data_IF_492039199084
#
_entry.id   IF_492039199084
#
_cell.length_a   1.000
_cell.length_b   1.000
_cell.length_c   1.000
_cell.angle_alpha   90.00
_cell.angle_beta   90.00
_cell.angle_gamma   90.00
#
_symmetry.space_group_name_H-M   'P 1'
#
loop_
_entity.id
_entity.type
_entity.pdbx_description
1 polymer ?
#
# COMPACT_ATOMS: atom_id res chain seq x y z
N UNK A 1 -24.84 -33.71 -41.83
CA UNK A 1 -24.44 -32.50 -40.56
C UNK A 1 -23.25 -32.38 -40.53
N UNK A 2 -22.76 -31.11 -40.49
CA UNK A 2 -21.31 -30.90 -40.26
C UNK A 2 -20.86 -30.77 -38.55
N UNK A 3 -19.92 -31.24 -38.26
CA UNK A 3 -19.77 -31.10 -37.04
C UNK A 3 -19.19 -29.57 -36.65
N UNK A 4 -19.81 -29.43 -35.30
CA UNK A 4 -19.38 -27.82 -35.22
C UNK A 4 -17.72 -27.91 -34.58
N UNK A 5 -16.82 -27.03 -35.50
CA UNK A 5 -15.33 -27.06 -34.52
C UNK A 5 -15.82 -25.72 -33.17
N UNK A 6 -15.51 -26.43 -32.18
CA UNK A 6 -15.17 -26.26 -31.17
C UNK A 6 -14.10 -25.02 -30.57
N UNK A 7 -14.86 -23.71 -31.08
CA UNK A 7 -13.40 -22.37 -30.78
C UNK A 7 -13.29 -22.38 -29.61
N UNK A 8 -11.83 -21.87 -29.42
CA UNK A 8 -11.22 -22.32 -28.20
C UNK A 8 -11.73 -21.28 -27.37
N UNK A 9 -11.99 -21.45 -26.06
CA UNK A 9 -11.92 -19.95 -25.65
C UNK A 9 -10.91 -18.48 -25.41
N UNK A 10 -11.72 -17.55 -25.58
CA UNK A 10 -10.84 -16.19 -26.05
C UNK A 10 -10.03 -15.91 -24.98
N UNK A 11 -8.51 -15.82 -24.78
CA UNK A 11 -7.91 -15.46 -23.88
C UNK A 11 -8.20 -14.14 -23.50
N UNK A 12 -8.18 -14.85 -21.67
CA UNK A 12 -8.18 -13.70 -20.75
C UNK A 12 -7.81 -12.58 -21.08
N UNK A 13 -8.39 -11.38 -20.32
CA UNK A 13 -7.80 -9.81 -21.22
C UNK A 13 -6.79 -10.30 -20.18
N UNK A 14 -5.78 -9.19 -20.92
CA UNK A 14 -4.49 -8.98 -20.14
C UNK A 14 -4.83 -8.22 -19.23
N UNK A 15 -4.16 -8.93 -18.55
CA UNK A 15 -3.99 -7.99 -16.62
C UNK A 15 -3.09 -6.66 -16.60
N UNK A 16 -3.68 -5.68 -16.60
CA UNK A 16 -3.10 -4.92 -16.91
C UNK A 16 -2.41 -4.15 -15.34
N UNK A 17 -3.15 -4.87 -14.70
CA UNK A 17 -2.51 -4.88 -13.53
C UNK A 17 -1.21 -5.41 -12.84
N UNK A 18 -0.92 -6.51 -13.42
CA UNK A 18 0.12 -7.39 -13.44
C UNK A 18 1.90 -6.61 -14.36
N UNK A 19 1.51 -6.06 -15.52
CA UNK A 19 2.20 -5.13 -16.14
C UNK A 19 2.36 -4.14 -15.56
N UNK A 20 1.82 -3.01 -15.15
CA UNK A 20 1.93 -1.54 -14.37
C UNK A 20 2.83 -2.13 -13.30
N UNK A 21 2.64 -2.89 -12.41
CA UNK A 21 3.46 -3.74 -11.15
C UNK A 21 4.71 -3.86 -11.23
N UNK A 22 4.81 -4.71 -12.73
CA UNK A 22 6.01 -5.34 -12.79
C UNK A 22 6.67 -3.69 -13.34
N UNK A 23 5.87 -3.07 -14.28
CA UNK A 23 6.92 -1.94 -14.05
C UNK A 23 7.30 -1.06 -13.42
N UNK A 24 6.42 -1.02 -12.23
CA UNK A 24 6.56 0.03 -11.36
C UNK A 24 7.78 -0.64 -10.20
N UNK A 25 7.99 -2.07 -9.96
CA UNK A 25 8.86 -3.02 -9.47
C UNK A 25 9.98 -2.76 -9.83
N UNK A 26 10.76 -2.93 -10.96
CA UNK A 26 12.15 -2.42 -11.71
C UNK A 26 12.24 -1.01 -11.69
N UNK A 27 11.32 -0.40 -12.12
CA UNK A 27 11.98 1.59 -11.89
C UNK A 27 12.34 1.50 -10.77
N UNK A 28 11.25 1.20 -9.79
CA UNK A 28 11.39 1.86 -8.26
C UNK A 28 13.10 1.02 -7.72
N UNK A 29 13.15 0.14 -8.17
CA UNK A 29 14.27 -0.67 -7.74
C UNK A 29 15.75 -0.27 -8.96
N UNK A 30 15.88 0.73 -9.56
CA UNK A 30 16.20 1.55 -10.17
C UNK A 30 16.92 0.63 -11.48
N UNK A 31 16.12 -0.10 -12.01
CA UNK A 31 16.27 -0.68 -13.31
C UNK A 31 15.66 0.18 -14.51
N UNK A 32 16.17 0.07 -15.81
CA UNK A 32 16.29 0.90 -16.73
C UNK A 32 14.80 -0.22 -17.58
N UNK A 33 14.12 0.11 -18.14
CA UNK A 33 12.71 -0.26 -18.34
C UNK A 33 12.56 0.49 -19.62
N UNK A 34 12.65 -0.51 -20.87
CA UNK A 34 12.33 -0.19 -22.51
C UNK A 34 10.66 -1.04 -22.57
N UNK A 35 10.01 -0.39 -23.15
CA UNK A 35 8.82 -0.54 -23.71
C UNK A 35 9.04 -0.58 -25.23
N UNK A 36 8.69 -1.37 -25.79
CA UNK A 36 8.84 -1.08 -27.57
C UNK A 36 8.11 -0.36 -28.08
N UNK A 37 6.60 -0.47 -27.97
CA UNK A 37 5.49 0.82 -28.06
C UNK A 37 4.81 1.12 -26.76
N UNK A 38 4.71 2.58 -26.77
CA UNK A 38 3.69 2.66 -25.50
C UNK A 38 2.18 2.44 -25.55
N UNK A 39 1.48 2.16 -26.08
CA UNK A 39 0.39 1.18 -26.68
C UNK A 39 0.28 0.14 -26.40
N UNK A 40 1.69 -0.70 -26.57
CA UNK A 40 1.58 -2.47 -26.38
C UNK A 40 2.67 -2.32 -24.72
N UNK A 41 0.88 -2.99 -24.09
CA UNK A 41 1.45 -3.62 -22.71
C UNK A 41 1.91 -5.04 -22.65
N UNK A 42 2.21 -5.60 -23.81
CA UNK A 42 2.32 -7.08 -23.60
C UNK A 42 3.73 -7.69 -23.75
N UNK A 43 4.62 -6.38 -23.55
CA UNK A 43 6.22 -6.40 -23.46
C UNK A 43 7.23 -5.67 -22.62
N UNK A 44 7.57 -6.06 -21.93
CA UNK A 44 8.97 -5.19 -21.05
C UNK A 44 10.32 -5.84 -21.56
N UNK A 45 11.50 -4.97 -21.85
CA UNK A 45 12.45 -5.16 -21.47
C UNK A 45 13.24 -4.27 -20.80
N UNK A 46 14.02 -5.05 -19.74
CA UNK A 46 14.81 -4.46 -18.36
C UNK A 46 16.18 -4.94 -18.45
N UNK A 47 17.06 -3.59 -18.01
CA UNK A 47 18.29 -3.49 -17.78
C UNK A 47 18.67 -3.23 -16.79
N UNK A 48 18.93 -4.24 -16.17
CA UNK A 48 18.99 -4.53 -14.50
C UNK A 48 20.41 -4.07 -14.00
N UNK A 49 20.48 -3.14 -12.63
CA UNK A 49 21.57 -2.99 -11.80
C UNK A 49 22.13 -4.24 -11.10
N UNK A 50 23.50 -4.11 -10.72
CA UNK A 50 24.74 -5.06 -10.62
C UNK A 50 24.07 -5.84 -9.58
N UNK A 51 22.92 -5.81 -8.29
CA UNK A 51 22.71 -6.05 -7.35
C UNK A 51 21.15 -6.90 -7.83
N UNK A 52 20.35 -6.06 -9.03
CA UNK A 52 19.28 -7.20 -8.97
C UNK A 52 19.76 -7.87 -10.16
N UNK A 53 20.89 -7.79 -10.61
CA UNK A 53 21.35 -8.64 -11.74
C UNK A 53 22.17 -10.11 -10.97
N UNK A 54 22.62 -9.94 -9.82
CA UNK A 54 23.06 -11.15 -9.51
C UNK A 54 21.56 -11.93 -8.68
N UNK A 55 20.43 -11.62 -8.38
CA UNK A 55 19.22 -11.82 -7.47
C UNK A 55 18.73 -12.61 -8.64
N UNK A 56 18.36 -11.90 -9.34
CA UNK A 56 18.13 -13.04 -11.21
C UNK A 56 19.15 -13.28 -12.21
N UNK A 57 20.26 -13.21 -11.69
CA UNK A 57 20.96 -14.26 -12.47
C UNK A 57 21.34 -14.02 -13.58
N UNK A 58 20.90 -12.74 -14.41
CA UNK A 58 20.97 -12.28 -15.60
C UNK A 58 21.00 -10.42 -15.72
N UNK A 59 21.91 -9.95 -16.36
CA UNK A 59 21.90 -8.39 -16.85
C UNK A 59 20.48 -8.15 -17.31
N UNK A 60 20.15 -8.51 -17.99
CA UNK A 60 18.91 -7.95 -19.11
C UNK A 60 17.69 -9.04 -18.93
N UNK A 61 16.36 -9.17 -18.80
CA UNK A 61 15.42 -9.27 -19.09
C UNK A 61 14.26 -9.27 -20.06
N UNK A 62 14.05 -9.79 -20.75
CA UNK A 62 13.11 -9.95 -21.76
C UNK A 62 11.70 -10.15 -21.10
N UNK A 63 10.37 -9.82 -20.98
CA UNK A 63 9.54 -9.78 -20.14
C UNK A 63 8.28 -9.73 -21.44
N UNK A 64 7.55 -11.25 -20.98
CA UNK A 64 5.97 -10.92 -21.52
C UNK A 64 4.78 -11.33 -20.78
N UNK A 65 3.96 -10.68 -21.53
CA UNK A 65 2.49 -10.99 -20.69
C UNK A 65 1.57 -11.93 -21.35
N UNK A 66 1.95 -12.42 -22.39
CA UNK A 66 0.75 -12.67 -22.95
C UNK A 66 1.63 -14.27 -23.52
N UNK A 67 0.79 -15.25 -23.32
CA UNK A 67 0.81 -16.69 -23.82
C UNK A 67 1.06 -16.72 -25.42
N UNK A 68 0.46 -16.13 -26.00
CA UNK A 68 0.43 -16.07 -27.28
C UNK A 68 1.58 -16.93 -28.30
N UNK A 69 2.91 -16.45 -27.88
CA UNK A 69 4.25 -16.94 -28.55
C UNK A 69 5.40 -17.25 -27.40
N UNK A 70 5.87 -18.03 -26.79
CA UNK A 70 7.15 -18.51 -26.21
C UNK A 70 7.99 -18.41 -27.61
N UNK A 71 8.07 -16.74 -27.57
CA UNK A 71 9.57 -16.11 -28.28
C UNK A 71 10.64 -16.99 -27.09
N UNK A 72 11.55 -17.96 -27.84
CA UNK A 72 12.58 -18.40 -26.77
C UNK A 72 13.48 -17.57 -25.73
N UNK A 73 13.64 -16.48 -25.92
CA UNK A 73 14.38 -15.01 -25.14
C UNK A 73 13.54 -14.30 -24.28
N UNK A 74 12.23 -14.48 -24.14
CA UNK A 74 11.45 -13.79 -23.41
C UNK A 74 10.90 -15.00 -21.90
N UNK A 75 10.78 -14.12 -20.94
CA UNK A 75 9.57 -14.74 -19.85
C UNK A 75 8.71 -14.47 -19.42
N UNK A 76 7.92 -15.22 -19.21
CA UNK A 76 6.59 -14.86 -19.26
C UNK A 76 5.96 -15.15 -17.55
N UNK A 77 5.31 -13.66 -17.82
CA UNK A 77 5.49 -12.90 -16.53
C UNK A 77 3.86 -13.26 -16.20
N UNK A 78 3.47 -14.03 -14.94
CA UNK A 78 2.02 -14.53 -14.54
C UNK A 78 2.13 -14.93 -13.67
N UNK A 79 0.97 -15.14 -12.35
CA UNK A 79 1.15 -15.34 -10.78
C UNK A 79 1.68 -17.00 -11.03
N UNK A 80 2.72 -17.36 -10.14
CA UNK A 80 3.24 -18.32 -10.11
C UNK A 80 4.14 -18.68 -11.60
N UNK A 81 4.82 -17.50 -12.40
CA UNK A 81 5.69 -17.61 -12.97
C UNK A 81 7.24 -17.09 -12.58
N UNK A 82 8.18 -18.55 -12.53
CA UNK A 82 9.79 -18.29 -11.83
C UNK A 82 9.77 -16.62 -11.76
N UNK A 83 10.16 -15.80 -12.72
CA UNK A 83 10.58 -14.17 -12.37
C UNK A 83 9.56 -13.89 -11.79
N UNK A 84 7.97 -13.72 -11.43
CA UNK A 84 7.30 -13.47 -10.25
C UNK A 84 7.49 -13.73 -9.09
N UNK A 85 7.82 -15.11 -8.77
CA UNK A 85 8.28 -15.53 -7.63
C UNK A 85 9.35 -15.20 -7.06
N UNK A 86 10.77 -14.53 -7.82
CA UNK A 86 11.76 -14.01 -7.84
C UNK A 86 11.20 -12.48 -7.65
N UNK A 87 11.01 -11.75 -8.02
CA UNK A 87 10.10 -10.58 -7.61
C UNK A 87 9.99 -10.42 -6.00
N UNK A 88 8.90 -11.17 -5.90
CA UNK A 88 7.93 -11.99 -4.50
C UNK A 88 9.24 -11.63 -3.63
N UNK A 89 10.05 -13.09 -3.79
CA UNK A 89 11.23 -13.34 -3.11
C UNK A 89 12.55 -11.76 -2.74
N UNK A 90 12.39 -11.57 -3.43
CA UNK A 90 13.10 -10.13 -3.42
C UNK A 90 12.16 -8.94 -2.30
N UNK A 91 10.91 -8.92 -2.71
CA UNK A 91 10.10 -8.44 -2.04
C UNK A 91 9.98 -8.48 -0.74
N UNK A 92 9.82 -9.75 -0.45
CA UNK A 92 9.86 -10.30 0.98
C UNK A 92 10.71 -10.34 1.72
N UNK A 93 12.23 -9.89 1.46
CA UNK A 93 13.57 -9.59 2.20
C UNK A 93 13.76 -8.32 2.38
N UNK A 94 12.67 -7.72 1.84
CA UNK A 94 13.17 -5.58 1.60
C UNK A 94 11.70 -5.51 2.09
N UNK A 95 10.83 -6.01 2.31
CA UNK A 95 9.71 -6.04 3.08
C UNK A 95 9.90 -5.16 3.89
N UNK A 96 9.47 -3.86 4.86
CA UNK A 96 8.95 -3.25 6.06
C UNK A 96 7.83 -3.30 6.33
N UNK A 97 7.17 -4.39 7.69
CA UNK A 97 5.95 -4.38 7.70
C UNK A 97 6.11 -3.27 9.08
N UNK A 98 5.17 -2.00 9.32
CA UNK A 98 5.33 -1.23 10.67
C UNK A 98 3.76 -1.72 11.61
N UNK A 99 4.34 -1.86 12.81
CA UNK A 99 3.14 -2.54 13.70
C UNK A 99 2.33 -1.12 14.46
N UNK A 100 1.69 -0.54 14.28
CA UNK A 100 1.60 0.48 14.59
C UNK A 100 0.62 -0.05 16.32
N UNK A 101 0.62 -0.02 17.46
CA UNK A 101 0.13 -0.29 18.31
C UNK A 101 -0.89 0.90 18.26
N UNK A 102 -2.10 0.32 19.04
CA UNK A 102 -3.37 0.99 19.10
C UNK A 102 -2.87 2.30 20.15
N UNK A 103 -3.75 3.99 19.51
CA UNK A 103 -3.57 5.25 19.52
C UNK A 103 -3.46 5.05 21.34
N UNK A 104 -2.08 5.14 21.68
CA UNK A 104 -2.07 5.68 23.41
C UNK A 104 -1.91 6.91 23.30
N UNK A 105 -2.39 7.75 24.01
CA UNK A 105 -2.43 9.18 24.57
C UNK A 105 -1.03 9.80 25.10
N UNK A 106 -0.01 9.72 23.88
CA UNK A 106 1.30 10.82 24.67
C UNK A 106 1.05 12.25 24.88
N UNK A 107 1.30 12.34 25.81
CA UNK A 107 1.11 13.79 26.40
C UNK A 107 2.16 14.94 25.87
N UNK A 108 2.62 14.51 24.99
CA UNK A 108 3.90 15.24 24.70
C UNK A 108 4.76 14.50 23.41
N UNK A 109 5.42 15.38 22.59
CA UNK A 109 6.42 15.08 21.82
C UNK A 109 7.38 14.16 21.55
N UNK A 110 8.18 13.98 22.26
CA UNK A 110 9.03 13.68 22.85
C UNK A 110 8.77 11.59 23.69
N UNK A 111 7.90 11.98 24.29
CA UNK A 111 6.94 10.54 24.78
C UNK A 111 6.40 9.57 23.19
N UNK A 112 6.16 10.26 22.49
CA UNK A 112 5.60 9.34 21.02
C UNK A 112 6.70 9.10 20.67
N UNK A 113 7.64 10.06 20.84
CA UNK A 113 9.33 9.49 19.85
C UNK A 113 9.72 8.53 20.08
N UNK A 114 9.75 8.33 21.89
CA UNK A 114 10.30 7.48 22.38
C UNK A 114 9.60 6.08 22.41
N UNK A 115 8.25 6.14 21.87
CA UNK A 115 6.98 4.97 21.51
C UNK A 115 7.54 4.61 20.22
N UNK A 116 7.41 5.09 19.56
CA UNK A 116 7.94 4.87 17.85
C UNK A 116 9.55 4.66 17.79
N UNK A 117 9.38 2.99 17.07
CA UNK A 117 10.58 1.91 17.10
C UNK A 117 10.45 1.65 15.31
N UNK A 118 11.59 2.51 14.60
CA UNK A 118 11.96 2.03 13.53
C UNK A 118 12.45 0.70 13.34
N UNK A 119 11.79 -0.47 12.56
CA UNK A 119 12.36 -1.25 12.11
C UNK A 119 13.18 -1.32 10.66
N UNK A 120 13.93 -1.62 10.70
CA UNK A 120 14.14 -1.98 8.96
C UNK A 120 14.19 -0.73 7.88
N UNK A 121 13.85 0.94 8.64
CA UNK A 121 13.69 1.89 8.06
C UNK A 121 14.71 3.20 9.11
N UNK A 122 14.45 4.06 8.14
CA UNK A 122 15.08 5.29 8.91
C UNK A 122 13.95 6.56 8.90
N UNK A 123 13.71 7.55 9.89
CA UNK A 123 12.82 8.03 9.96
C UNK A 123 13.84 9.79 9.31
N UNK A 124 13.65 10.27 7.87
CA UNK A 124 14.11 11.13 7.41
C UNK A 124 13.34 12.62 7.22
N UNK A 125 13.88 13.72 7.86
CA UNK A 125 12.99 14.68 7.52
C UNK A 125 12.04 15.19 8.05
N UNK A 126 11.75 14.15 9.17
CA UNK A 126 10.92 14.54 10.40
C UNK A 126 10.60 15.96 10.91
N UNK A 127 9.72 17.01 10.24
CA UNK A 127 9.38 17.82 10.82
C UNK A 127 8.03 18.03 12.40
N UNK A 128 8.49 17.61 13.04
CA UNK A 128 7.39 17.06 14.56
C UNK A 128 6.88 18.93 14.66
N UNK A 129 5.26 18.50 14.36
CA UNK A 129 4.65 19.63 14.51
C UNK A 129 4.01 19.46 15.57
N UNK A 130 4.19 19.59 16.99
CA UNK A 130 3.65 19.92 18.23
C UNK A 130 1.75 20.84 18.47
N UNK A 131 1.19 20.61 17.34
CA UNK A 131 -0.06 20.97 17.77
C UNK A 131 -0.72 20.87 19.22
N UNK A 132 -0.91 22.01 20.39
CA UNK A 132 -1.70 21.96 21.53
C UNK A 132 -2.67 22.54 20.86
N UNK A 133 -4.20 22.13 21.52
CA UNK A 133 -5.66 22.61 21.40
C UNK A 133 -6.25 22.79 22.81
N UNK A 134 -6.32 24.05 23.33
CA UNK A 134 -7.29 24.29 23.73
C UNK A 134 -8.54 23.53 24.05
N UNK A 135 -9.14 22.44 24.47
CA UNK A 135 -10.37 22.18 24.57
C UNK A 135 -11.09 22.30 25.94
N UNK A 136 -11.98 22.61 26.12
CA UNK A 136 -13.01 22.99 27.09
C UNK A 136 -14.53 21.93 27.30
N UNK A 137 -14.42 21.63 28.55
CA UNK A 137 -14.91 20.01 28.53
C UNK A 137 -16.32 21.05 29.81
N UNK A 138 -17.62 20.92 29.26
CA UNK A 138 -18.43 21.80 29.68
C UNK A 138 -19.15 20.78 30.33
N UNK A 139 -19.47 20.11 32.09
CA UNK A 139 -20.49 19.20 32.04
C UNK A 139 -21.49 19.81 33.50
N UNK A 140 -22.94 19.00 32.54
CA UNK A 140 -23.76 19.02 33.92
C UNK A 140 -24.63 17.94 34.01
N UNK A 141 -25.68 18.21 35.25
CA UNK A 141 -25.72 16.78 36.12
C UNK A 141 -27.37 16.94 36.04
N UNK A 142 -27.88 16.67 34.99
CA UNK A 142 -29.74 16.53 34.59
C UNK A 142 -30.08 15.87 35.49
N UNK A 143 -31.33 16.63 36.03
CA UNK A 143 -32.30 15.11 36.75
C UNK A 143 -33.82 15.51 36.65
N UNK A 144 -34.32 14.31 35.87
CA UNK A 144 -35.38 14.30 35.69
C UNK A 144 -36.48 14.04 36.22
N UNK A 145 -37.55 15.18 36.69
CA UNK A 145 -38.35 15.01 37.36
C UNK A 145 -39.83 14.92 37.80
N UNK A 146 -39.71 14.23 36.42
CA UNK A 146 -41.37 13.81 35.77
C UNK A 146 -41.07 12.41 35.31
N UNK A 147 -39.85 11.81 34.98
CA UNK A 147 -39.79 10.14 34.12
C UNK A 147 -38.96 9.98 35.42
N UNK A 148 -39.54 8.68 36.24
CA UNK A 148 -38.62 7.92 37.49
C UNK A 148 -36.99 8.05 37.63
N UNK A 149 -36.51 9.25 38.17
CA UNK A 149 -35.67 9.22 38.71
C UNK A 149 -34.17 9.15 37.99
N UNK A 150 -34.60 9.56 36.54
CA UNK A 150 -33.62 9.60 35.55
C UNK A 150 -32.44 11.02 35.78
N UNK A 151 -31.06 9.93 36.40
CA UNK A 151 -29.68 11.38 36.09
C UNK A 151 -29.18 11.01 34.81
N UNK A 152 -28.81 12.31 33.95
CA UNK A 152 -27.52 11.75 32.97
C UNK A 152 -26.79 13.19 33.68
N UNK A 153 -25.93 12.43 33.05
CA UNK A 153 -24.21 13.74 32.81
C UNK A 153 -24.16 14.05 31.53
N UNK A 154 -24.77 14.93 30.76
CA UNK A 154 -24.31 15.62 29.99
C UNK A 154 -22.88 16.61 29.85
N UNK A 155 -21.90 15.95 28.83
CA UNK A 155 -20.82 17.01 28.67
C UNK A 155 -20.66 17.09 27.24
N UNK A 156 -20.49 18.45 26.95
CA UNK A 156 -20.28 19.31 25.83
C UNK A 156 -18.41 19.74 25.78
N UNK A 157 -17.83 19.52 24.48
CA UNK A 157 -16.55 19.97 24.18
C UNK A 157 -16.99 20.58 23.07
N UNK A 158 -15.74 21.93 23.44
CA UNK A 158 -16.01 22.96 22.62
C UNK A 158 -14.47 23.03 22.28
N UNK A 159 -14.25 23.57 21.02
CA UNK A 159 -12.46 24.23 20.88
C UNK A 159 -12.41 25.68 21.09
N UNK A 160 -11.21 26.29 20.61
CA UNK A 160 -10.62 27.54 21.22
C UNK A 160 -11.80 28.37 20.35
N UNK A 161 -12.55 28.31 19.37
CA UNK A 161 -13.63 29.34 18.70
C UNK A 161 -15.09 29.44 19.28
N UNK A 162 -14.90 28.06 19.96
CA UNK A 162 -16.55 27.69 20.63
C UNK A 162 -17.02 26.60 19.90
N UNK A 163 -16.68 26.32 18.98
CA UNK A 163 -17.63 25.24 18.22
C UNK A 163 -17.37 23.91 18.59
N UNK A 164 -18.52 23.19 18.83
CA UNK A 164 -18.40 21.99 19.62
C UNK A 164 -18.14 21.01 18.38
N UNK A 165 -17.44 20.27 19.16
CA UNK A 165 -16.22 18.60 19.01
C UNK A 165 -17.81 18.08 19.27
N UNK A 166 -17.29 17.23 17.73
CA UNK A 166 -18.28 15.93 17.81
C UNK A 166 -17.22 14.81 18.74
N UNK A 167 -18.55 13.96 19.59
CA UNK A 167 -17.94 12.41 20.21
C UNK A 167 -18.33 12.05 19.12
N UNK A 168 -17.02 11.09 18.40
CA UNK A 168 -17.34 9.94 18.09
C UNK A 168 -18.35 8.84 19.05
N UNK A 169 -19.49 8.43 18.50
CA UNK A 169 -20.10 7.72 19.67
C UNK A 169 -21.75 8.23 19.53
N UNK A 170 -21.56 9.18 19.26
CA UNK A 170 -23.32 9.98 19.33
C UNK A 170 -24.15 9.36 17.88
#
# INVERSE_FOLDING_TARGET
MPRRSRQAPPAPPPDHTLFEFTREYFAELGATVAQNAPADKSRLDVLLPEELATHFGRAQLGLSFHSAEPESERELVAHGSRVFDQMMALLDRQSAFTVLRAPVRHRGGEALLTAVRPVNASVGRLRMQEQSRFLFGLTWRITYRADDKRQEIYTVWLDEEGERIAQSGE
#
